data_IF_934541137239
#
_entry.id   IF_934541137239
#
_cell.length_a   1.000
_cell.length_b   1.000
_cell.length_c   1.000
_cell.angle_alpha   90.00
_cell.angle_beta   90.00
_cell.angle_gamma   90.00
#
_symmetry.space_group_name_H-M   'P 1'
#
loop_
_entity.id
_entity.type
_entity.pdbx_description
1 polymer ?
#
# COMPACT_ATOMS: atom_id res chain seq x y z
N UNK A 1 -29.98 14.34 -8.72
CA UNK A 1 -29.74 15.94 -9.45
C UNK A 1 -28.80 16.16 -8.95
N UNK A 2 -27.66 16.72 -9.76
CA UNK A 2 -26.08 17.27 -9.15
C UNK A 2 -26.34 18.88 -9.34
N UNK A 3 -25.81 19.23 -8.36
CA UNK A 3 -25.43 21.13 -7.83
C UNK A 3 -25.36 21.75 -9.23
N UNK A 4 -25.98 22.43 -9.53
CA UNK A 4 -25.70 23.75 -10.63
C UNK A 4 -24.14 23.98 -10.97
N UNK A 5 -23.07 24.09 -11.65
CA UNK A 5 -21.76 24.39 -11.52
C UNK A 5 -20.50 23.58 -11.14
N UNK A 6 -20.41 22.52 -11.10
CA UNK A 6 -19.85 21.41 -10.58
C UNK A 6 -19.21 20.96 -12.56
N UNK A 7 -17.94 21.11 -13.07
CA UNK A 7 -17.70 21.02 -14.03
C UNK A 7 -17.55 19.67 -14.71
N UNK A 8 -17.72 19.33 -15.63
CA UNK A 8 -17.85 17.57 -16.53
C UNK A 8 -16.69 17.52 -16.51
N UNK A 9 -16.63 16.13 -16.91
CA UNK A 9 -15.44 15.03 -16.86
C UNK A 9 -14.87 15.74 -18.48
N UNK A 10 -15.70 16.65 -19.40
CA UNK A 10 -14.99 16.76 -20.81
C UNK A 10 -15.10 18.10 -20.79
N UNK A 11 -15.03 19.11 -19.55
CA UNK A 11 -14.70 20.32 -18.89
C UNK A 11 -12.98 20.20 -18.80
N UNK A 12 -12.74 19.07 -19.10
CA UNK A 12 -11.29 18.91 -18.36
C UNK A 12 -10.65 18.25 -19.87
N UNK A 13 -9.72 19.54 -20.26
CA UNK A 13 -9.17 18.19 -21.64
C UNK A 13 -8.24 17.52 -20.68
N UNK A 14 -8.35 16.30 -21.32
CA UNK A 14 -7.57 15.42 -21.19
C UNK A 14 -6.14 15.75 -21.49
N UNK A 15 -5.08 15.60 -20.28
CA UNK A 15 -3.58 16.03 -20.51
C UNK A 15 -3.22 15.11 -21.82
N UNK A 16 -3.03 15.83 -23.05
CA UNK A 16 -2.51 15.02 -24.49
C UNK A 16 -1.64 13.62 -24.02
N UNK A 17 -1.80 12.46 -24.49
CA UNK A 17 -2.11 10.77 -24.04
C UNK A 17 -0.01 10.61 -24.13
N UNK A 18 0.85 11.55 -23.68
CA UNK A 18 1.84 11.40 -23.25
C UNK A 18 2.11 10.11 -22.29
N UNK A 19 2.25 8.59 -22.43
CA UNK A 19 2.49 8.17 -21.82
C UNK A 19 2.23 7.92 -20.35
N UNK A 20 1.28 8.14 -19.74
CA UNK A 20 2.05 8.13 -18.51
C UNK A 20 2.75 6.80 -17.48
N UNK A 21 3.78 7.18 -16.74
CA UNK A 21 4.26 6.01 -16.87
C UNK A 21 3.39 5.13 -15.29
N UNK A 22 3.31 3.83 -15.54
CA UNK A 22 1.93 3.27 -15.01
C UNK A 22 2.08 2.92 -13.77
N UNK A 23 1.50 3.65 -12.94
CA UNK A 23 1.53 3.42 -11.48
C UNK A 23 1.07 2.35 -10.20
N UNK A 24 1.71 1.69 -9.38
CA UNK A 24 1.70 0.98 -8.72
C UNK A 24 0.13 1.16 -8.07
N UNK A 25 -0.22 0.21 -7.63
CA UNK A 25 -1.00 0.40 -5.92
C UNK A 25 -0.45 -0.47 -5.09
N UNK A 26 -0.97 0.05 -3.98
CA UNK A 26 -0.32 -0.56 -2.82
C UNK A 26 -1.47 -0.74 -1.64
N UNK A 27 -1.04 -1.62 -1.11
CA UNK A 27 -2.03 -2.01 0.00
C UNK A 27 -1.13 -2.96 1.15
N UNK A 28 -1.68 -2.05 2.17
CA UNK A 28 -1.25 -2.47 3.77
C UNK A 28 -2.39 -3.01 4.46
N UNK A 29 -2.33 -4.43 4.62
CA UNK A 29 -3.40 -5.16 4.71
C UNK A 29 -3.28 -5.57 6.35
N UNK A 30 -3.61 -5.05 7.36
CA UNK A 30 -3.37 -5.75 8.55
C UNK A 30 -4.76 -6.87 8.86
N UNK A 31 -4.11 -8.31 9.70
CA UNK A 31 -5.01 -9.36 9.83
C UNK A 31 -4.99 -9.18 11.52
N UNK A 32 -6.34 -9.94 12.40
CA UNK A 32 -5.82 -10.46 13.63
C UNK A 32 -6.62 -11.68 13.12
N UNK A 33 -5.51 -12.64 13.91
CA UNK A 33 -5.79 -14.11 14.05
C UNK A 33 -7.08 -14.60 15.00
N UNK A 34 -7.94 -15.23 14.68
CA UNK A 34 -8.94 -15.60 15.82
C UNK A 34 -8.64 -16.59 16.66
N UNK A 35 -8.87 -16.42 17.94
CA UNK A 35 -8.59 -17.58 18.92
C UNK A 35 -8.70 -19.12 18.62
N UNK A 36 -10.05 -18.95 17.85
CA UNK A 36 -10.54 -20.50 17.61
C UNK A 36 -9.36 -21.27 16.92
N UNK A 37 -8.42 -20.84 15.73
CA UNK A 37 -6.94 -21.31 15.33
C UNK A 37 -6.32 -21.98 16.23
N UNK A 38 -6.26 -21.63 16.99
CA UNK A 38 -5.52 -22.21 18.27
C UNK A 38 -6.46 -23.92 18.71
N UNK A 39 -7.55 -23.77 18.88
CA UNK A 39 -8.20 -25.07 19.00
C UNK A 39 -8.12 -26.26 17.97
N UNK A 40 -7.82 -25.76 16.76
CA UNK A 40 -7.56 -26.50 15.59
C UNK A 40 -6.61 -27.87 16.03
N UNK A 41 -6.80 -29.02 15.04
CA UNK A 41 -5.62 -29.80 15.22
C UNK A 41 -3.84 -29.37 14.50
N UNK A 42 -2.80 -29.75 14.86
CA UNK A 42 -2.32 -29.39 13.90
C UNK A 42 -2.16 -29.63 12.13
N UNK A 43 -2.52 -30.98 11.83
CA UNK A 43 -2.92 -31.35 10.39
C UNK A 43 -3.43 -29.96 10.14
N UNK A 44 -4.83 -29.80 10.24
CA UNK A 44 -6.21 -28.68 10.10
C UNK A 44 -5.06 -27.84 10.13
N UNK A 45 -4.50 -27.41 10.75
CA UNK A 45 -3.76 -25.77 11.29
C UNK A 45 -2.32 -25.45 9.67
N UNK A 46 -1.99 -27.18 9.56
CA UNK A 46 -1.23 -26.90 8.32
C UNK A 46 -1.39 -26.69 7.74
N UNK A 47 -2.59 -27.74 6.57
CA UNK A 47 -2.89 -27.19 5.65
C UNK A 47 -3.63 -26.16 5.43
N UNK A 48 -4.35 -25.63 6.49
CA UNK A 48 -4.80 -24.24 6.03
C UNK A 48 -3.82 -22.93 6.07
N UNK A 49 -2.34 -23.45 6.79
CA UNK A 49 -1.53 -22.35 6.34
C UNK A 49 -0.71 -22.65 5.47
N UNK A 50 -0.66 -23.83 4.13
CA UNK A 50 0.20 -24.39 3.33
C UNK A 50 -0.83 -23.42 2.01
N UNK A 51 -2.23 -23.86 2.22
CA UNK A 51 -2.95 -23.27 1.32
C UNK A 51 -3.07 -21.65 0.75
N UNK A 52 -2.88 -21.18 2.26
CA UNK A 52 -2.43 -19.79 2.26
C UNK A 52 -1.15 -19.12 1.66
N UNK A 53 0.13 -19.97 2.26
CA UNK A 53 1.10 -19.91 1.25
C UNK A 53 1.10 -19.91 -0.29
N UNK A 54 0.07 -20.87 -0.75
CA UNK A 54 0.41 -21.24 -2.17
C UNK A 54 -0.37 -20.13 -2.96
N UNK A 55 -1.33 -19.39 -2.31
CA UNK A 55 -2.30 -18.51 -2.96
C UNK A 55 -0.99 -17.22 -2.69
N UNK A 56 -0.20 -16.76 -1.83
CA UNK A 56 1.01 -15.34 -2.15
C UNK A 56 1.79 -16.24 -2.70
N UNK A 57 2.36 -17.49 -3.32
CA UNK A 57 3.51 -17.53 -4.11
C UNK A 57 3.04 -17.65 -5.67
N UNK A 58 1.62 -18.15 -5.71
CA UNK A 58 0.96 -18.03 -7.22
C UNK A 58 0.76 -16.60 -7.85
N UNK A 59 0.72 -15.86 -7.06
CA UNK A 59 0.58 -13.88 -6.82
C UNK A 59 2.05 -13.41 -6.88
N UNK A 60 3.13 -13.69 -6.13
CA UNK A 60 3.93 -13.03 -6.86
C UNK A 60 5.12 -13.78 -7.97
N UNK A 61 4.64 -15.34 -8.49
CA UNK A 61 5.18 -15.55 -9.64
C UNK A 61 4.34 -15.08 -10.94
N UNK A 62 3.46 -14.55 -10.88
CA UNK A 62 2.49 -13.80 -11.59
C UNK A 62 3.07 -12.18 -11.55
N UNK A 63 4.14 -11.74 -10.94
CA UNK A 63 4.48 -10.26 -10.43
C UNK A 63 3.74 -9.59 -9.50
N UNK A 64 3.13 -9.53 -8.57
CA UNK A 64 2.80 -9.45 -7.60
C UNK A 64 3.49 -9.13 -6.35
N UNK A 65 4.16 -8.31 -5.83
CA UNK A 65 5.08 -8.15 -4.90
C UNK A 65 4.39 -8.73 -3.22
N UNK A 66 4.58 -9.49 -2.68
CA UNK A 66 4.22 -9.47 -1.24
C UNK A 66 4.87 -9.81 -0.30
N UNK A 67 5.29 -8.88 1.09
CA UNK A 67 5.92 -8.69 2.11
C UNK A 67 5.15 -8.67 3.26
N UNK A 68 5.73 -9.95 3.90
CA UNK A 68 4.51 -10.31 5.00
C UNK A 68 5.28 -10.06 6.22
N UNK A 69 4.84 -9.22 6.89
CA UNK A 69 5.26 -9.07 8.21
C UNK A 69 4.64 -9.53 9.54
N UNK A 70 4.91 -9.73 10.67
CA UNK A 70 4.73 -10.46 11.84
C UNK A 70 4.22 -9.40 12.59
N UNK A 71 3.33 -8.64 13.78
CA UNK A 71 2.45 -7.89 14.50
C UNK A 71 2.52 -8.89 16.01
N UNK A 72 2.92 -9.30 15.72
CA UNK A 72 2.58 -10.38 17.03
C UNK A 72 3.33 -10.19 17.93
N UNK A 73 2.92 -9.74 19.51
CA UNK A 73 3.38 -9.16 20.40
C UNK A 73 3.87 -7.46 20.35
N UNK A 74 3.66 -7.00 19.45
CA UNK A 74 4.09 -5.35 18.73
C UNK A 74 2.42 -4.35 18.77
N UNK A 75 1.41 -5.37 18.49
CA UNK A 75 0.05 -4.80 18.23
C UNK A 75 -1.04 -5.41 19.29
N UNK A 76 -1.92 -5.55 19.88
CA UNK A 76 -3.01 -5.85 20.32
C UNK A 76 -4.13 -5.77 19.41
N UNK A 77 -4.47 -5.43 18.13
CA UNK A 77 -5.61 -5.47 17.36
C UNK A 77 -5.11 -6.24 16.00
N UNK A 78 -3.56 -6.96 15.50
CA UNK A 78 -3.25 -7.50 14.60
C UNK A 78 -2.06 -8.54 14.50
N UNK A 79 -2.24 -9.23 13.90
CA UNK A 79 -0.99 -10.33 14.41
C UNK A 79 -0.52 -10.56 12.93
N UNK A 80 -0.53 -9.85 11.10
CA UNK A 80 0.00 -10.36 10.48
C UNK A 80 -0.11 -9.26 9.49
N UNK A 81 1.07 -8.48 8.73
CA UNK A 81 0.54 -7.39 8.03
C UNK A 81 1.28 -7.99 6.71
N UNK A 82 0.02 -7.78 5.68
CA UNK A 82 0.94 -7.93 4.49
C UNK A 82 1.07 -6.55 3.51
N UNK A 83 2.13 -6.49 3.22
CA UNK A 83 2.35 -5.17 2.46
C UNK A 83 2.22 -5.75 0.59
N UNK A 84 1.49 -5.07 -0.31
CA UNK A 84 1.01 -5.95 -1.11
C UNK A 84 1.42 -4.20 -2.63
N UNK A 85 1.70 -4.54 -3.62
CA UNK A 85 1.99 -4.09 -4.46
C UNK A 85 1.98 -4.69 -6.07
N UNK A 86 1.24 -3.85 -6.73
CA UNK A 86 1.25 -4.52 -8.03
C UNK A 86 0.70 -3.24 -9.17
N UNK A 87 0.41 -3.60 -10.18
CA UNK A 87 0.08 -2.16 -11.26
C UNK A 87 -1.37 -2.66 -11.34
N UNK A 88 -1.85 -3.69 -11.15
CA UNK A 88 -3.53 -4.19 -11.51
C UNK A 88 -4.25 -3.83 -10.04
N UNK A 89 -5.02 -3.15 -9.46
CA UNK A 89 -5.48 -3.17 -8.25
C UNK A 89 -6.32 -4.45 -8.37
N UNK A 90 -7.15 -5.18 -9.37
CA UNK A 90 -8.14 -6.06 -9.49
C UNK A 90 -7.40 -7.47 -9.12
N UNK A 91 -5.63 -7.38 -9.41
CA UNK A 91 -5.14 -8.33 -9.07
C UNK A 91 -5.06 -8.18 -7.60
N UNK A 92 -4.77 -7.65 -6.45
CA UNK A 92 -4.76 -7.00 -5.47
C UNK A 92 -5.84 -7.71 -4.33
N UNK A 93 -7.03 -7.41 -5.20
CA UNK A 93 -8.70 -7.69 -4.95
C UNK A 93 -9.18 -9.21 -4.69
N UNK A 94 -8.43 -9.97 -6.21
CA UNK A 94 -8.73 -11.23 -6.55
C UNK A 94 -7.64 -11.99 -5.38
N UNK A 95 -6.33 -11.49 -4.80
CA UNK A 95 -5.50 -12.53 -4.57
C UNK A 95 -6.34 -11.99 -2.53
N UNK A 96 -6.99 -11.00 -2.52
CA UNK A 96 -7.80 -11.07 -0.72
C UNK A 96 -8.91 -11.77 -0.90
N UNK A 97 -9.64 -11.96 -1.97
CA UNK A 97 -10.58 -12.89 -2.32
C UNK A 97 -10.13 -14.38 -1.89
N UNK A 98 -9.04 -14.91 -2.58
CA UNK A 98 -8.49 -16.47 -2.27
C UNK A 98 -7.87 -16.47 -1.60
N UNK A 99 -6.92 -15.53 -0.51
CA UNK A 99 -6.79 -15.77 0.87
C UNK A 99 -7.76 -15.60 1.61
N UNK A 100 -9.15 -15.48 1.95
CA UNK A 100 -10.29 -15.39 2.33
C UNK A 100 -10.86 -16.68 2.72
N UNK A 101 -10.69 -17.66 1.61
CA UNK A 101 -10.99 -18.68 1.28
C UNK A 101 -10.44 -20.00 1.77
N UNK A 102 -9.32 -19.40 1.94
CA UNK A 102 -8.26 -20.95 2.48
C UNK A 102 -8.47 -20.95 4.27
N UNK A 103 -8.43 -22.19 4.52
CA UNK A 103 -8.00 -22.70 5.76
C UNK A 103 -7.96 -21.66 6.80
N UNK A 104 -6.57 -21.28 6.65
CA UNK A 104 -5.97 -19.95 8.00
C UNK A 104 -6.93 -18.71 7.30
N UNK A 105 -7.17 -18.34 6.03
CA UNK A 105 -7.78 -16.75 5.71
C UNK A 105 -9.34 -16.65 6.41
N UNK A 106 -9.83 -17.74 6.48
CA UNK A 106 -11.05 -18.01 7.46
C UNK A 106 -11.38 -17.77 8.79
N UNK A 107 -9.98 -17.66 9.49
CA UNK A 107 -9.77 -17.28 10.78
C UNK A 107 -9.03 -15.91 11.02
N UNK A 108 -8.52 -15.42 9.80
CA UNK A 108 -8.00 -14.18 9.83
C UNK A 108 -8.99 -13.24 9.43
N UNK A 109 -9.44 -11.71 10.17
CA UNK A 109 -10.03 -10.50 10.10
C UNK A 109 -8.97 -9.58 9.61
N UNK A 110 -9.43 -8.87 9.01
CA UNK A 110 -9.35 -7.52 8.11
C UNK A 110 -9.05 -6.33 9.54
N UNK A 111 -8.00 -6.38 10.59
CA UNK A 111 -8.02 -5.04 11.51
C UNK A 111 -8.01 -3.74 10.71
N UNK A 112 -7.02 -3.40 9.62
CA UNK A 112 -6.91 -2.28 9.17
C UNK A 112 -6.52 -2.62 8.12
N UNK A 113 -6.78 -1.71 7.06
CA UNK A 113 -6.48 -1.93 4.89
C UNK A 113 -6.12 -0.51 4.66
N UNK A 114 -5.40 0.05 4.32
CA UNK A 114 -4.82 1.06 3.67
C UNK A 114 -4.45 0.83 1.97
N UNK A 115 -5.50 1.55 1.56
CA UNK A 115 -4.53 1.47 -0.18
C UNK A 115 -4.43 2.53 -0.50
N UNK A 116 -3.15 2.31 -1.36
CA UNK A 116 -2.68 3.53 -2.05
C UNK A 116 -2.13 3.63 -3.52
N UNK A 117 -1.96 4.20 -4.33
CA UNK A 117 -0.76 4.53 -5.73
C UNK A 117 0.07 5.60 -5.81
N UNK A 118 1.18 5.11 -6.52
CA UNK A 118 2.56 5.58 -6.30
C UNK A 118 2.22 6.75 -7.38
N UNK A 119 2.93 7.80 -6.44
CA UNK A 119 2.87 9.44 -7.45
C UNK A 119 4.46 9.45 -7.88
N UNK A 120 4.64 10.19 -8.56
CA UNK A 120 5.80 11.23 -8.42
C UNK A 120 6.17 12.26 -7.42
N UNK A 121 7.00 12.71 -6.43
CA UNK A 121 6.61 13.45 -6.06
C UNK A 121 7.68 14.84 -6.41
N UNK A 122 6.50 15.91 -6.72
CA UNK A 122 7.32 17.46 -7.31
C UNK A 122 7.89 18.44 -6.90
N UNK A 123 7.85 17.78 -5.17
CA UNK A 123 9.22 18.28 -4.37
C UNK A 123 10.47 17.93 -4.14
N UNK A 124 10.52 16.35 -4.56
CA UNK A 124 11.47 15.78 -4.52
C UNK A 124 12.53 15.92 -6.14
N UNK A 125 11.70 16.66 -7.30
CA UNK A 125 12.62 16.68 -8.14
C UNK A 125 13.75 17.58 -8.87
N UNK A 126 13.60 18.30 -7.52
CA UNK A 126 14.67 19.85 -7.55
C UNK A 126 15.58 19.23 -6.90
N UNK A 127 15.51 18.49 -5.76
CA UNK A 127 16.83 17.90 -5.05
C UNK A 127 17.51 16.98 -6.03
N UNK A 128 16.71 16.37 -6.45
CA UNK A 128 17.71 15.33 -7.27
C UNK A 128 17.24 14.70 -8.41
N UNK A 129 17.69 15.67 -9.63
CA UNK A 129 16.90 15.52 -11.06
C UNK A 129 17.33 14.20 -11.41
N UNK A 130 18.64 13.32 -11.73
CA UNK A 130 19.49 12.53 -11.81
C UNK A 130 18.33 11.27 -12.00
N UNK A 131 17.82 11.35 -10.75
CA UNK A 131 16.81 9.56 -10.08
C UNK A 131 15.58 9.63 -10.66
N UNK A 132 14.90 9.85 -11.94
CA UNK A 132 13.90 9.86 -12.44
C UNK A 132 12.92 9.17 -12.28
N UNK A 133 13.54 7.59 -13.07
CA UNK A 133 13.13 6.74 -12.68
C UNK A 133 12.58 5.68 -11.54
N UNK A 134 13.72 6.00 -10.69
CA UNK A 134 12.98 5.65 -9.51
C UNK A 134 12.03 5.95 -8.37
N UNK A 135 11.83 7.02 -8.35
CA UNK A 135 10.88 7.76 -8.07
C UNK A 135 9.34 7.15 -7.94
N UNK A 136 8.77 6.98 -9.33
CA UNK A 136 7.76 6.66 -9.50
C UNK A 136 7.53 4.64 -9.29
N UNK A 137 8.48 4.36 -9.06
CA UNK A 137 8.06 2.55 -8.90
C UNK A 137 8.74 2.59 -7.22
N UNK A 138 7.80 1.90 -6.41
CA UNK A 138 7.85 1.26 -4.86
C UNK A 138 8.93 -0.01 -5.60
N UNK A 139 9.55 -0.15 -4.89
CA UNK A 139 10.38 -1.35 -4.82
C UNK A 139 10.49 -1.77 -2.87
N UNK A 140 10.48 -2.97 -2.74
CA UNK A 140 10.84 -3.22 -1.32
C UNK A 140 12.43 -2.94 -0.80
N UNK A 141 12.62 -2.36 0.06
CA UNK A 141 13.73 -2.40 0.73
C UNK A 141 14.54 -3.95 1.27
N UNK A 142 15.54 -3.94 1.53
CA UNK A 142 16.07 -4.92 2.51
C UNK A 142 15.98 -4.62 4.06
N UNK A 143 14.98 -3.31 4.08
CA UNK A 143 14.67 -3.18 5.71
C UNK A 143 14.58 -4.36 6.48
N UNK A 144 14.89 -4.36 7.79
CA UNK A 144 14.22 -5.61 8.43
C UNK A 144 12.65 -5.10 9.31
N UNK A 145 12.75 -4.09 9.31
CA UNK A 145 11.22 -3.59 10.04
C UNK A 145 10.75 -2.28 9.11
N UNK A 146 9.49 -2.22 8.94
CA UNK A 146 8.75 -1.35 8.41
C UNK A 146 7.35 -0.91 9.36
N UNK A 147 8.01 0.27 9.23
CA UNK A 147 6.68 1.37 9.92
C UNK A 147 5.57 2.13 8.85
N UNK A 148 3.85 1.66 9.31
CA UNK A 148 3.08 2.03 8.51
C UNK A 148 2.53 3.30 9.55
N UNK A 149 2.39 4.40 9.38
CA UNK A 149 1.86 5.57 9.31
C UNK A 149 1.13 6.39 8.71
N UNK A 150 -0.32 6.44 8.76
CA UNK A 150 -1.24 7.02 7.68
C UNK A 150 -1.01 8.67 8.27
N UNK A 151 -1.12 9.58 7.13
CA UNK A 151 -1.28 10.78 7.38
C UNK A 151 -1.67 11.81 6.71
N UNK A 152 -2.56 12.66 6.95
CA UNK A 152 -3.14 13.61 5.99
C UNK A 152 -3.07 14.74 5.98
N UNK A 153 -3.02 15.72 5.29
CA UNK A 153 -2.68 17.33 4.81
C UNK A 153 -3.73 17.57 5.04
N UNK A 154 -3.83 19.38 5.80
CA UNK A 154 -4.88 19.58 6.59
C UNK A 154 -4.95 20.92 5.15
N UNK A 155 -6.39 20.76 5.52
CA UNK A 155 -6.80 21.99 4.47
C UNK A 155 -5.68 23.49 4.45
N UNK A 156 -5.11 23.92 5.61
CA UNK A 156 -4.44 24.84 5.55
C UNK A 156 -2.96 24.46 4.80
N UNK A 157 -2.43 23.53 4.64
CA UNK A 157 -1.46 22.63 3.72
C UNK A 157 -2.04 23.52 2.52
N UNK A 158 -2.96 23.26 1.48
CA UNK A 158 -3.12 23.64 0.19
C UNK A 158 -3.56 25.08 0.16
N UNK A 159 -3.77 25.95 1.25
CA UNK A 159 -4.27 27.38 1.12
C UNK A 159 -2.53 27.87 1.04
N UNK A 160 -1.57 27.26 1.74
CA UNK A 160 -0.07 28.10 1.43
C UNK A 160 0.50 28.36 -0.22
N UNK A 161 1.27 29.22 -0.12
CA UNK A 161 2.04 29.47 -1.40
C UNK A 161 2.96 28.45 -1.53
N UNK A 162 3.15 28.32 -3.04
CA UNK A 162 4.10 26.75 -3.23
C UNK A 162 5.38 26.65 -2.59
N UNK A 163 5.84 28.11 -3.19
CA UNK A 163 7.51 28.34 -2.29
C UNK A 163 7.44 27.68 -0.96
N UNK A 164 6.46 28.28 -0.14
CA UNK A 164 6.14 27.63 1.66
C UNK A 164 6.06 25.87 1.77
N UNK A 165 5.31 25.84 0.86
CA UNK A 165 5.23 24.35 0.81
C UNK A 165 6.60 23.60 0.26
N UNK A 166 6.99 24.09 -0.50
CA UNK A 166 8.43 23.90 -0.52
C UNK A 166 9.55 23.55 0.15
N UNK A 167 9.23 24.69 0.98
CA UNK A 167 10.46 24.99 1.83
C UNK A 167 9.81 24.00 3.11
N UNK A 168 8.78 23.40 3.50
CA UNK A 168 8.54 22.37 4.28
C UNK A 168 9.15 21.53 3.82
N UNK A 169 8.72 20.54 2.76
CA UNK A 169 9.11 20.13 2.32
C UNK A 169 10.46 19.74 1.79
N UNK A 170 11.25 20.64 1.77
CA UNK A 170 13.06 20.27 1.91
C UNK A 170 13.28 20.13 3.13
N UNK A 171 12.80 20.61 4.12
CA UNK A 171 13.43 20.58 5.56
C UNK A 171 12.74 18.59 5.83
N UNK A 172 11.88 18.84 5.92
CA UNK A 172 11.29 17.29 5.80
C UNK A 172 12.14 16.29 4.66
N UNK A 173 12.45 16.19 4.06
CA UNK A 173 13.36 15.37 3.24
C UNK A 173 14.56 15.34 3.79
N UNK A 174 15.61 16.42 3.83
CA UNK A 174 16.88 17.00 4.75
C UNK A 174 16.82 15.94 6.22
N UNK A 175 15.81 16.34 6.92
CA UNK A 175 15.52 15.07 8.22
C UNK A 175 15.19 13.99 7.89
N UNK A 176 14.64 13.32 7.08
CA UNK A 176 14.42 12.30 6.39
C UNK A 176 15.77 11.03 5.78
N UNK A 177 16.71 12.06 5.70
CA UNK A 177 17.87 11.61 5.21
C UNK A 177 18.68 11.46 5.71
N UNK A 178 18.71 12.35 7.40
CA UNK A 178 19.62 11.47 7.97
C UNK A 178 19.11 10.26 9.39
N UNK A 179 18.41 9.60 9.48
CA UNK A 179 17.90 8.35 9.47
C UNK A 179 17.33 7.26 8.88
#
# INVERSE_FOLDING_TARGET
MRPHGQPRPEDYPLPDNKERPARQFITFTFWKLDSAWHHLDDETRQRGRDEFQRVVEEFEESGTVVVPYSCVGLRADCDLLLWRIDYELERLQQMSTRLSQTGLGKHLSMAHSFLSMSKRSVYVDKLNPEHEEMRSVIKPGRGKYIFVYPFVKSREWYLLHKQTRQGIMDEHIEVGNKY
#
